data_IF_556632980404
#
_entry.id   IF_556632980404
#
_cell.length_a   1.000
_cell.length_b   1.000
_cell.length_c   1.000
_cell.angle_alpha   90.00
_cell.angle_beta   90.00
_cell.angle_gamma   90.00
#
_symmetry.space_group_name_H-M   'P 1'
#
loop_
_entity.id
_entity.type
_entity.pdbx_description
1 polymer ?
#
# COMPACT_ATOMS: atom_id res chain seq x y z
N UNK A 1 -8.00 -5.27 -9.62
CA UNK A 1 -7.37 -4.00 -9.87
C UNK A 1 -8.43 -3.24 -9.79
N UNK A 2 -9.21 -2.47 -8.75
CA UNK A 2 -9.94 -1.66 -8.52
C UNK A 2 -8.87 -0.26 -8.31
N UNK A 3 -9.84 0.79 -8.36
CA UNK A 3 -8.83 2.22 -8.60
C UNK A 3 -7.89 2.08 -7.25
N UNK A 4 -8.21 2.01 -5.95
CA UNK A 4 -7.31 1.85 -4.79
C UNK A 4 -6.08 0.75 -4.71
N UNK A 5 -6.48 -0.12 -5.54
CA UNK A 5 -4.98 -0.46 -5.85
C UNK A 5 -3.85 -0.43 -6.67
N UNK A 6 -4.27 0.51 -7.47
CA UNK A 6 -3.66 1.06 -8.22
C UNK A 6 -3.00 2.53 -8.07
N UNK A 7 -3.73 3.03 -6.88
CA UNK A 7 -3.77 4.36 -6.21
C UNK A 7 -2.49 3.85 -5.02
N UNK A 8 -2.53 2.50 -4.27
CA UNK A 8 -1.91 2.03 -3.18
C UNK A 8 -0.47 1.57 -3.95
N UNK A 9 -0.46 0.80 -5.14
CA UNK A 9 0.51 0.86 -5.75
C UNK A 9 1.69 1.64 -6.39
N UNK A 10 0.44 2.92 -6.79
CA UNK A 10 1.88 4.28 -7.19
C UNK A 10 1.99 4.23 -5.54
N UNK A 11 2.02 4.79 -4.47
CA UNK A 11 2.13 5.63 -3.61
C UNK A 11 3.67 4.59 -2.65
N UNK A 12 3.46 3.04 -2.52
CA UNK A 12 4.33 2.51 -2.64
C UNK A 12 5.56 2.13 -3.44
N UNK A 13 5.12 2.24 -4.82
CA UNK A 13 6.63 2.15 -5.24
C UNK A 13 7.29 3.65 -5.67
N UNK A 14 6.56 4.76 -5.79
CA UNK A 14 7.15 6.58 -5.85
C UNK A 14 7.44 6.60 -4.58
N UNK A 15 6.37 6.51 -3.88
CA UNK A 15 6.90 7.12 -2.03
C UNK A 15 6.79 6.78 -0.97
N UNK A 16 7.19 5.33 -0.72
CA UNK A 16 7.12 4.33 0.15
C UNK A 16 8.13 5.53 1.65
N UNK A 17 7.13 5.82 2.57
CA UNK A 17 7.40 6.89 3.40
C UNK A 17 8.38 5.69 4.28
N UNK A 18 9.56 6.66 4.51
CA UNK A 18 10.95 6.31 5.48
C UNK A 18 10.45 6.75 7.07
N UNK A 19 10.02 6.12 7.60
CA UNK A 19 9.35 6.28 8.90
C UNK A 19 9.25 4.75 9.74
N UNK A 20 9.08 5.17 11.17
CA UNK A 20 8.84 4.18 12.26
C UNK A 20 7.35 2.98 11.70
N UNK A 21 6.78 3.67 11.17
CA UNK A 21 5.38 3.23 10.70
C UNK A 21 4.87 3.04 9.41
N UNK A 22 5.55 2.87 8.26
CA UNK A 22 5.12 3.20 7.12
C UNK A 22 4.22 2.96 6.44
N UNK A 23 3.34 1.91 6.68
CA UNK A 23 2.03 1.35 6.41
C UNK A 23 0.50 2.61 7.15
N UNK A 24 1.21 2.57 8.10
CA UNK A 24 0.02 3.77 8.80
C UNK A 24 0.22 5.09 8.09
N UNK A 25 1.91 5.71 7.28
CA UNK A 25 1.72 6.95 7.22
C UNK A 25 0.49 6.57 5.49
N UNK A 26 1.44 5.58 4.86
CA UNK A 26 0.22 5.08 3.40
C UNK A 26 -1.35 5.45 3.30
N UNK A 27 -1.53 4.29 4.97
CA UNK A 27 -2.95 4.73 5.19
C UNK A 27 -3.85 6.15 5.61
N UNK A 28 -2.58 6.85 6.08
CA UNK A 28 -3.21 8.17 6.51
C UNK A 28 -3.13 9.05 5.38
N UNK A 29 -2.69 9.00 4.73
CA UNK A 29 -2.31 9.69 2.96
C UNK A 29 -3.67 9.25 1.77
N UNK A 30 -3.85 8.22 1.59
CA UNK A 30 -5.26 7.79 1.35
C UNK A 30 -6.78 7.64 1.92
N UNK A 31 -6.04 7.88 3.29
CA UNK A 31 -7.68 7.93 4.30
C UNK A 31 -7.85 6.55 4.59
N UNK A 32 -7.60 6.04 4.28
CA UNK A 32 -7.78 4.27 5.08
C UNK A 32 -6.95 3.73 6.13
N UNK A 33 -7.48 2.72 6.81
CA UNK A 33 -6.65 2.12 7.78
C UNK A 33 -5.41 1.62 7.48
N UNK A 34 -4.54 1.23 8.24
CA UNK A 34 -2.79 0.82 8.07
C UNK A 34 -3.37 -0.89 8.11
N UNK A 35 -3.95 -1.45 8.88
CA UNK A 35 -4.66 -3.21 8.43
C UNK A 35 -5.27 -3.17 7.03
N UNK A 36 -6.03 -2.28 6.33
CA UNK A 36 -6.23 -2.24 4.77
C UNK A 36 -5.56 -2.58 4.19
N UNK A 37 -4.08 -1.64 4.38
CA UNK A 37 -3.08 -1.81 3.74
C UNK A 37 -2.44 -2.61 3.42
N UNK A 38 -2.05 -2.91 4.75
CA UNK A 38 -1.15 -4.25 5.07
C UNK A 38 -1.91 -5.40 4.58
N UNK A 39 -3.18 -5.78 4.17
CA UNK A 39 -4.00 -6.90 3.65
C UNK A 39 -4.25 -6.63 2.43
N UNK A 40 -4.08 -5.42 1.83
CA UNK A 40 -4.44 -5.72 0.40
C UNK A 40 -2.84 -5.56 -0.30
N UNK A 41 -1.90 -4.92 0.33
CA UNK A 41 -0.20 -5.66 -0.02
C UNK A 41 -0.24 -6.94 0.01
N UNK A 42 -0.61 -7.47 1.11
CA UNK A 42 -0.43 -8.90 0.56
C UNK A 42 -1.11 -9.45 -0.25
N UNK A 43 -2.39 -8.90 -0.47
CA UNK A 43 -2.76 -9.60 -1.72
C UNK A 43 -2.21 -9.59 -3.23
N UNK A 44 -1.56 -8.42 -3.24
CA UNK A 44 -0.96 -7.89 -4.44
C UNK A 44 0.42 -8.45 -4.56
N UNK A 45 1.11 -8.99 -3.61
CA UNK A 45 2.29 -9.42 -3.57
C UNK A 45 1.84 -11.18 -3.92
N UNK A 46 0.42 -11.42 -3.23
CA UNK A 46 0.32 -12.94 -4.08
C UNK A 46 -0.28 -12.85 -4.86
N UNK A 47 -0.77 -12.28 -5.54
CA UNK A 47 -0.97 -11.77 -7.32
C UNK A 47 0.05 -11.40 -8.01
N UNK A 48 1.46 -11.59 -7.50
CA UNK A 48 2.54 -11.55 -8.40
C UNK A 48 2.54 -9.95 -9.08
N UNK A 49 1.97 -9.46 -8.62
CA UNK A 49 1.78 -7.66 -9.31
C UNK A 49 3.02 -6.76 -7.97
N UNK A 50 3.49 -6.92 -7.01
CA UNK A 50 4.20 -6.45 -6.72
C UNK A 50 4.97 -7.36 -5.97
N UNK A 51 6.54 -7.25 -6.91
CA UNK A 51 7.25 -7.93 -6.64
C UNK A 51 8.15 -7.01 -5.92
N UNK A 52 8.61 -7.08 -4.54
CA UNK A 52 9.74 -6.76 -3.95
C UNK A 52 11.03 -7.95 -4.88
#
# INVERSE_FOLDING_TARGET
>A
MDAEDVDLLMEVQYDFPLAERPYEVVGERMGVDEGWVIERLRELVKAGILKM
#
